data_IF_546710616027
#
_entry.id   IF_546710616027
#
_cell.length_a   1.000
_cell.length_b   1.000
_cell.length_c   1.000
_cell.angle_alpha   90.00
_cell.angle_beta   90.00
_cell.angle_gamma   90.00
#
_symmetry.space_group_name_H-M   'P 1'
#
loop_
_entity.id
_entity.type
_entity.pdbx_description
1 polymer ?
#
# COMPACT_ATOMS: atom_id res chain seq x y z
N UNK A 1 -24.64 -10.83 21.34
CA UNK A 1 -24.04 -11.28 22.00
C UNK A 1 -22.42 -10.56 22.00
N UNK A 2 -21.54 -10.03 22.89
CA UNK A 2 -20.01 -10.31 22.34
C UNK A 2 -18.88 -11.26 22.35
N UNK A 3 -19.00 -11.58 21.22
CA UNK A 3 -18.26 -12.77 20.84
C UNK A 3 -16.76 -12.83 21.44
N UNK A 4 -16.52 -12.14 22.33
CA UNK A 4 -15.05 -12.34 22.92
C UNK A 4 -15.41 -10.93 24.56
N UNK A 5 -16.40 -11.57 24.92
CA UNK A 5 -16.14 -10.99 26.71
C UNK A 5 -15.05 -10.61 27.30
N UNK A 6 -14.95 -9.38 27.63
CA UNK A 6 -13.62 -8.83 28.82
C UNK A 6 -12.85 -8.80 27.22
N UNK A 7 -12.72 -8.69 26.00
CA UNK A 7 -11.65 -7.73 25.11
C UNK A 7 -12.22 -6.35 24.78
N UNK A 8 -11.24 -5.83 24.40
CA UNK A 8 -12.09 -4.31 23.45
C UNK A 8 -12.44 -4.32 22.58
N UNK A 9 -13.26 -3.14 22.24
CA UNK A 9 -14.68 -2.95 21.67
C UNK A 9 -13.93 -2.45 20.17
N UNK A 10 -13.37 -2.56 19.72
CA UNK A 10 -12.96 -1.83 18.23
C UNK A 10 -14.13 -1.18 17.15
N UNK A 11 -15.34 -1.11 17.72
CA UNK A 11 -16.71 -0.35 17.32
C UNK A 11 -17.33 0.84 17.12
N UNK A 12 -17.57 2.15 16.78
CA UNK A 12 -17.45 1.76 15.36
C UNK A 12 -15.59 1.72 14.53
N UNK A 13 -16.17 0.75 13.27
CA UNK A 13 -15.15 0.82 13.15
C UNK A 13 -14.86 1.04 10.72
N UNK A 14 -14.18 1.76 10.42
CA UNK A 14 -14.03 1.54 8.76
C UNK A 14 -12.67 0.90 8.71
N UNK A 15 -12.80 -0.07 7.43
CA UNK A 15 -11.18 -0.99 6.71
C UNK A 15 -11.27 -1.13 5.38
N UNK A 16 -10.26 -0.82 4.72
CA UNK A 16 -10.26 -0.76 3.46
C UNK A 16 -8.96 -1.80 2.87
N UNK A 17 -8.68 -1.61 1.85
CA UNK A 17 -7.91 -2.76 0.50
C UNK A 17 -7.30 -1.71 -0.52
N UNK A 18 -6.09 -2.01 -0.54
CA UNK A 18 -5.71 -1.31 -1.79
C UNK A 18 -6.04 -2.08 -3.18
N UNK A 19 -6.48 -2.87 -3.14
CA UNK A 19 -7.76 -3.44 -4.11
C UNK A 19 -8.87 -3.12 -4.34
N UNK A 20 -8.93 -1.70 -4.41
CA UNK A 20 -10.58 -1.15 -4.48
C UNK A 20 -11.24 -1.34 -3.50
N UNK A 21 -11.46 -2.34 -2.37
CA UNK A 21 -12.40 -2.28 -1.20
C UNK A 21 -12.24 -1.69 -0.09
N UNK A 22 -13.51 -1.56 0.66
CA UNK A 22 -13.70 -0.80 1.97
C UNK A 22 -15.03 -1.06 2.59
N UNK A 23 -15.22 -0.60 3.27
CA UNK A 23 -16.04 -1.48 4.18
C UNK A 23 -16.11 -1.08 6.11
N UNK A 24 -17.19 -1.42 6.29
CA UNK A 24 -17.27 -0.64 8.03
C UNK A 24 -18.04 -1.78 8.97
N UNK A 25 -17.96 -1.43 10.07
CA UNK A 25 -18.78 -2.65 11.24
C UNK A 25 -20.33 -3.34 10.70
N UNK A 26 -20.79 -2.35 9.96
CA UNK A 26 -22.43 -2.64 9.29
C UNK A 26 -22.73 -4.29 8.69
N UNK A 27 -21.68 -4.57 8.11
CA UNK A 27 -21.47 -6.37 8.00
C UNK A 27 -20.17 -6.67 8.27
N UNK A 28 -19.97 -7.63 7.31
CA UNK A 28 -18.32 -8.85 7.32
C UNK A 28 -18.24 -8.80 6.32
N UNK A 29 -18.35 -8.38 5.43
CA UNK A 29 -17.49 -8.32 4.04
C UNK A 29 -17.45 -6.58 3.60
N UNK A 30 -16.55 -6.45 2.68
CA UNK A 30 -16.34 -4.94 1.77
C UNK A 30 -17.59 -4.90 1.00
N UNK A 31 -18.22 -3.67 1.07
CA UNK A 31 -19.15 -3.65 0.34
C UNK A 31 -18.61 -2.05 -0.34
N UNK A 32 -18.95 -2.53 -1.86
CA UNK A 32 -18.51 -1.45 -2.40
C UNK A 32 -19.74 -0.19 -3.15
N UNK A 33 -21.16 -0.92 -2.48
CA UNK A 33 -21.93 0.03 -2.94
C UNK A 33 -22.31 0.94 -2.25
N UNK A 34 -22.22 0.45 -0.80
CA UNK A 34 -21.64 1.28 0.77
C UNK A 34 -20.58 2.23 0.17
N UNK A 35 -19.83 1.63 0.03
CA UNK A 35 -18.48 2.88 -0.15
C UNK A 35 -18.94 4.00 -1.39
N UNK A 36 -19.63 4.09 -2.41
CA UNK A 36 -20.13 4.88 -3.07
C UNK A 36 -21.08 6.10 -2.46
N UNK A 37 -21.92 4.87 -1.71
CA UNK A 37 -23.30 6.09 -1.22
C UNK A 37 -22.57 6.95 0.18
N UNK A 38 -21.19 6.40 0.83
CA UNK A 38 -20.68 6.80 1.52
C UNK A 38 -19.75 8.00 0.80
N UNK A 39 -19.50 8.06 -0.40
CA UNK A 39 -18.75 9.31 -0.69
C UNK A 39 -20.04 10.15 -1.36
N UNK A 40 -20.83 9.53 -2.05
CA UNK A 40 -22.47 10.60 -2.11
C UNK A 40 -22.95 11.27 -0.82
N UNK A 41 -22.64 10.95 0.51
CA UNK A 41 -23.02 11.49 1.44
C UNK A 41 -21.84 12.63 2.03
N UNK A 42 -20.53 12.53 1.49
CA UNK A 42 -19.77 13.80 1.34
C UNK A 42 -19.52 14.89 0.67
N UNK A 43 -19.62 14.38 -0.75
CA UNK A 43 -20.21 14.89 -1.47
C UNK A 43 -21.65 16.17 -1.14
N UNK A 44 -22.57 15.02 -0.82
CA UNK A 44 -23.88 15.95 -0.49
C UNK A 44 -23.49 17.02 0.84
N UNK A 45 -22.83 16.87 1.75
CA UNK A 45 -21.82 17.26 2.67
C UNK A 45 -21.42 18.69 2.31
N UNK A 46 -20.74 18.13 1.52
CA UNK A 46 -19.79 19.74 1.06
C UNK A 46 -20.25 20.40 -0.28
N UNK A 47 -21.54 19.95 -0.45
CA UNK A 47 -22.59 20.70 -1.32
C UNK A 47 -24.03 21.52 -0.57
N UNK A 48 -24.54 21.77 0.39
CA UNK A 48 -25.02 21.48 1.02
C UNK A 48 -25.41 23.15 0.77
N UNK A 49 -25.18 23.97 -0.55
CA UNK A 49 -25.65 25.11 -0.40
C UNK A 49 -25.38 25.25 -2.11
N UNK A 50 -27.12 25.47 -2.73
CA UNK A 50 -27.41 25.25 -3.91
C UNK A 50 -26.93 26.36 -4.58
N UNK A 51 -26.35 27.50 -3.78
CA UNK A 51 -26.25 28.94 -4.48
C UNK A 51 -24.72 28.73 -4.62
N UNK A 52 -23.99 28.20 -4.01
CA UNK A 52 -22.45 27.97 -4.42
C UNK A 52 -21.77 26.69 -5.85
N UNK A 53 -20.60 27.18 -6.41
CA UNK A 53 -19.95 26.47 -7.27
C UNK A 53 -20.22 25.08 -6.51
N UNK A 54 -20.71 23.89 -7.54
CA UNK A 54 -20.10 22.31 -7.19
C UNK A 54 -18.96 21.91 -6.68
N UNK A 55 -18.57 22.06 -5.24
CA UNK A 55 -17.47 20.94 -5.17
C UNK A 55 -17.21 19.27 -5.52
N UNK A 56 -16.13 19.44 -6.25
CA UNK A 56 -15.88 17.75 -6.53
C UNK A 56 -15.24 16.87 -6.36
N UNK A 57 -15.11 16.29 -6.43
CA UNK A 57 -14.42 14.99 -5.51
C UNK A 57 -12.53 15.49 -6.02
N UNK A 58 -12.49 16.22 -7.21
CA UNK A 58 -10.90 16.17 -7.22
C UNK A 58 -10.59 17.42 -6.31
N UNK A 59 -11.46 19.10 -5.69
CA UNK A 59 -11.65 19.61 -4.95
C UNK A 59 -11.49 19.26 -3.23
N UNK A 60 -11.97 18.08 -3.27
CA UNK A 60 -12.03 17.31 -1.81
C UNK A 60 -10.87 16.62 -2.03
N UNK A 61 -10.21 15.92 -2.97
CA UNK A 61 -8.90 15.31 -2.56
C UNK A 61 -7.94 16.32 -2.28
N UNK A 62 -7.73 17.10 -3.16
CA UNK A 62 -7.23 17.77 -2.88
C UNK A 62 -6.70 18.96 -1.93
N UNK A 63 -8.17 18.82 -0.81
CA UNK A 63 -8.34 19.60 0.21
C UNK A 63 -7.74 19.00 1.13
N UNK A 64 -8.06 17.48 1.15
CA UNK A 64 -7.53 16.45 1.90
C UNK A 64 -5.74 16.08 1.58
N UNK A 65 -5.40 16.77 1.03
CA UNK A 65 -3.81 16.27 0.41
C UNK A 65 -3.14 18.01 1.02
N UNK A 66 -4.26 18.93 1.12
CA UNK A 66 -3.29 20.08 1.52
C UNK A 66 -3.38 19.92 3.13
N UNK A 67 -4.35 19.16 3.57
CA UNK A 67 -4.66 19.21 5.22
C UNK A 67 -3.52 17.85 5.60
N UNK A 68 -3.34 16.86 5.14
CA UNK A 68 -2.51 15.93 6.12
C UNK A 68 -1.20 15.52 4.47
N UNK A 69 -0.87 16.11 3.60
CA UNK A 69 0.06 15.43 2.78
C UNK A 69 -0.91 14.59 2.02
N UNK A 70 -0.05 14.40 0.82
CA UNK A 70 0.20 13.09 -0.34
C UNK A 70 1.15 11.82 0.02
N UNK A 71 0.02 10.71 0.50
CA UNK A 71 0.91 9.63 -0.20
C UNK A 71 0.33 9.33 -1.81
N UNK A 72 1.72 9.47 -2.49
CA UNK A 72 1.96 8.99 -3.57
C UNK A 72 1.63 7.19 -3.80
N UNK A 73 0.96 6.49 -4.42
CA UNK A 73 1.00 5.30 -4.53
C UNK A 73 0.96 4.87 -5.75
N UNK A 74 1.99 3.72 -5.97
CA UNK A 74 1.74 2.77 -7.15
C UNK A 74 1.84 1.02 -7.11
N UNK A 75 1.54 0.30 -7.54
CA UNK A 75 1.82 -1.09 -7.62
C UNK A 75 1.76 -1.70 -9.21
N UNK A 76 3.01 -2.49 -9.03
CA UNK A 76 3.60 -3.31 -10.20
C UNK A 76 3.46 -4.53 -10.15
N UNK A 77 2.67 -5.17 -11.05
CA UNK A 77 2.38 -6.80 -10.88
C UNK A 77 3.26 -7.36 -11.43
N UNK A 78 3.87 -8.19 -11.47
CA UNK A 78 5.08 -9.34 -12.26
C UNK A 78 4.67 -10.44 -12.27
N UNK A 79 3.48 -10.80 -13.23
CA UNK A 79 2.77 -11.98 -13.67
C UNK A 79 3.00 -13.39 -14.32
N UNK A 80 3.12 -14.61 -14.07
CA UNK A 80 3.14 -15.37 -14.19
C UNK A 80 4.65 -16.00 -14.42
N UNK A 81 5.41 -15.64 -13.15
CA UNK A 81 6.60 -15.98 -12.54
C UNK A 81 6.65 -17.29 -12.42
N UNK A 82 7.49 -18.03 -13.40
CA UNK A 82 7.71 -19.49 -13.78
C UNK A 82 8.47 -20.13 -12.22
N UNK A 83 9.68 -19.19 -12.06
CA UNK A 83 11.13 -19.74 -11.08
C UNK A 83 11.88 -18.03 -10.77
N UNK A 84 12.36 -18.48 -9.67
CA UNK A 84 13.11 -17.49 -9.08
C UNK A 84 12.35 -16.27 -7.94
N UNK A 85 11.38 -16.61 -8.00
CA UNK A 85 10.21 -16.02 -6.93
C UNK A 85 10.97 -15.60 -5.90
N UNK A 86 10.53 -17.17 -5.05
CA UNK A 86 10.64 -17.57 -3.77
C UNK A 86 12.19 -17.10 -3.61
N UNK A 87 13.21 -17.68 -4.50
CA UNK A 87 14.78 -17.29 -4.38
C UNK A 87 14.78 -15.71 -4.22
N UNK A 88 14.02 -15.44 -4.72
CA UNK A 88 14.06 -13.34 -4.82
C UNK A 88 13.75 -12.86 -3.24
N UNK A 89 12.76 -13.40 -3.16
CA UNK A 89 11.75 -13.21 -1.64
C UNK A 89 13.19 -13.45 -0.63
N UNK A 90 13.86 -14.77 -0.73
CA UNK A 90 14.65 -14.90 0.42
C UNK A 90 15.68 -14.52 0.74
N UNK A 91 16.24 -13.68 -0.77
CA UNK A 91 17.46 -12.80 -0.80
C UNK A 91 17.51 -11.81 -0.25
N UNK A 92 15.59 -11.34 -0.49
CA UNK A 92 15.54 -10.12 0.00
C UNK A 92 15.39 -10.11 1.53
N UNK A 93 15.14 -10.69 2.05
CA UNK A 93 15.10 -11.40 3.55
C UNK A 93 16.48 -11.06 4.08
N UNK A 94 17.46 -11.52 3.50
CA UNK A 94 18.74 -11.17 3.88
C UNK A 94 19.26 -9.98 3.73
N UNK A 95 18.90 -9.88 2.63
CA UNK A 95 19.34 -7.59 1.97
C UNK A 95 18.57 -6.99 3.11
N UNK A 96 17.57 -7.35 3.61
CA UNK A 96 16.75 -6.69 4.78
C UNK A 96 17.91 -6.05 6.42
N UNK A 97 18.37 -7.37 6.34
CA UNK A 97 19.50 -7.42 7.79
C UNK A 97 20.54 -6.08 7.18
N UNK A 98 20.63 -5.83 6.44
CA UNK A 98 21.38 -4.99 5.91
C UNK A 98 20.98 -3.17 5.70
N UNK A 99 20.19 -3.26 5.24
CA UNK A 99 19.56 -1.87 4.90
C UNK A 99 19.56 -0.74 6.04
N UNK A 100 18.97 -1.15 7.34
CA UNK A 100 18.84 -0.05 7.92
C UNK A 100 19.94 1.07 7.56
N UNK A 101 19.95 2.43 8.86
CA UNK A 101 20.55 3.39 7.89
C UNK A 101 21.22 3.35 7.06
N UNK A 102 21.10 2.66 6.19
CA UNK A 102 21.93 3.18 4.67
C UNK A 102 20.95 3.67 3.71
N UNK A 103 22.05 4.91 3.44
CA UNK A 103 21.56 6.25 2.25
C UNK A 103 21.33 5.55 0.80
N UNK A 104 20.27 5.24 0.08
CA UNK A 104 20.52 4.64 -1.39
C UNK A 104 19.29 6.14 -1.88
N UNK A 105 19.67 6.29 -3.15
CA UNK A 105 19.43 7.38 -3.97
C UNK A 105 18.23 8.85 -3.58
N UNK A 106 19.72 9.12 -2.35
CA UNK A 106 18.78 10.58 -1.49
C UNK A 106 17.62 10.37 -0.44
N UNK A 107 17.92 8.46 -0.49
CA UNK A 107 16.17 8.17 0.37
C UNK A 107 17.52 7.24 1.83
N UNK A 108 17.37 7.88 2.83
CA UNK A 108 17.59 6.99 4.04
C UNK A 108 16.81 6.30 4.75
N UNK A 109 16.63 4.81 4.50
CA UNK A 109 16.41 3.50 5.36
C UNK A 109 16.20 3.56 6.54
N UNK A 110 14.89 3.91 7.58
CA UNK A 110 14.50 3.69 8.44
C UNK A 110 14.70 2.00 9.01
N UNK A 111 13.82 1.06 8.35
CA UNK A 111 13.67 0.02 8.65
C UNK A 111 13.27 -1.29 7.35
N UNK A 112 13.59 -2.56 7.34
CA UNK A 112 13.45 -3.42 6.34
C UNK A 112 13.34 -4.79 7.31
N UNK A 113 12.14 -4.90 7.09
CA UNK A 113 12.26 -6.61 7.48
C UNK A 113 11.01 -7.11 7.02
N UNK A 114 10.73 -8.68 7.40
CA UNK A 114 9.54 -9.61 6.74
C UNK A 114 8.86 -9.43 7.58
N UNK A 115 7.37 -8.92 7.12
CA UNK A 115 5.99 -7.87 7.93
C UNK A 115 5.93 -9.72 8.43
N UNK A 116 5.16 -9.33 9.79
CA UNK A 116 4.45 -10.53 10.71
C UNK A 116 3.36 -9.39 11.35
N UNK A 117 1.81 -10.23 11.40
CA UNK A 117 1.10 -9.62 12.00
C UNK A 117 0.47 -10.36 13.30
N UNK A 118 0.24 -10.20 14.58
CA UNK A 118 -0.26 -10.69 15.84
C UNK A 118 -1.99 -10.25 15.86
N UNK A 119 -2.95 -10.72 15.73
CA UNK A 119 -4.33 -10.47 15.99
C UNK A 119 -4.51 -10.50 17.18
N UNK A 120 -5.08 -9.21 17.85
CA UNK A 120 -4.91 -8.98 19.05
C UNK A 120 -6.32 -9.36 19.89
N UNK A 121 -7.04 -10.11 19.08
CA UNK A 121 -8.17 -10.82 19.06
C UNK A 121 -8.55 -11.88 19.40
N UNK A 122 -7.71 -13.48 18.64
CA UNK A 122 -7.58 -14.30 18.59
C UNK A 122 -6.18 -14.72 19.36
N UNK A 123 -5.28 -13.97 18.90
CA UNK A 123 -3.49 -14.53 19.13
C UNK A 123 -2.79 -15.24 18.30
N UNK A 124 -3.30 -15.24 16.92
CA UNK A 124 -2.94 -15.50 16.26
C UNK A 124 -2.12 -15.09 15.08
N UNK A 125 -1.05 -15.64 14.97
CA UNK A 125 0.32 -15.05 14.19
C UNK A 125 -0.01 -15.39 13.00
N UNK A 126 0.42 -14.26 12.12
CA UNK A 126 0.43 -14.46 10.44
C UNK A 126 2.14 -13.75 9.86
N UNK A 127 3.14 -14.79 9.41
CA UNK A 127 4.24 -14.21 9.33
C UNK A 127 4.52 -14.44 7.78
N UNK A 128 5.71 -13.81 7.23
CA UNK A 128 5.58 -13.40 5.61
C UNK A 128 5.16 -13.18 4.71
N UNK A 129 4.44 -12.21 5.61
CA UNK A 129 3.29 -11.24 4.88
C UNK A 129 3.57 -10.19 4.06
N UNK A 130 4.97 -10.42 3.37
CA UNK A 130 5.52 -9.14 2.15
C UNK A 130 6.87 -8.92 3.26
N UNK A 131 7.93 -8.42 2.29
CA UNK A 131 8.96 -7.87 2.53
C UNK A 131 8.46 -6.39 2.94
N UNK A 132 8.78 -5.64 3.89
CA UNK A 132 8.62 -4.03 3.71
C UNK A 132 10.01 -2.94 4.28
N UNK A 133 10.08 -1.80 3.46
CA UNK A 133 11.17 -1.17 3.70
C UNK A 133 10.69 0.06 3.85
N UNK A 134 10.72 0.46 4.85
CA UNK A 134 10.55 1.72 5.45
C UNK A 134 11.55 2.97 5.14
N UNK A 135 11.16 4.23 4.93
CA UNK A 135 12.16 5.15 4.88
C UNK A 135 11.94 6.05 6.02
N UNK A 136 12.69 6.86 6.09
CA UNK A 136 12.86 8.07 7.27
C UNK A 136 12.14 9.23 6.49
N UNK A 137 11.23 9.57 5.90
CA UNK A 137 10.36 10.54 5.09
C UNK A 137 9.15 9.85 5.19
N UNK A 138 8.52 8.58 5.61
CA UNK A 138 7.35 7.92 5.47
C UNK A 138 6.85 7.14 4.27
N UNK A 139 8.38 7.18 3.29
CA UNK A 139 7.94 6.48 2.20
C UNK A 139 8.18 5.15 2.54
N UNK A 140 7.51 4.55 1.57
CA UNK A 140 7.83 2.63 1.62
C UNK A 140 7.89 1.74 0.37
N UNK A 141 8.39 1.16 0.51
CA UNK A 141 8.66 -0.35 -0.88
C UNK A 141 8.36 -1.46 0.02
N UNK A 142 7.03 -2.10 -0.61
CA UNK A 142 6.70 -3.59 -0.10
C UNK A 142 6.58 -4.58 -1.20
N UNK A 143 7.25 -5.89 -1.43
CA UNK A 143 7.21 -6.44 -1.77
C UNK A 143 6.32 -7.82 -1.21
N UNK A 144 5.54 -7.82 -2.30
CA UNK A 144 4.37 -9.73 -1.59
C UNK A 144 4.57 -10.63 -2.57
N UNK A 145 4.91 -11.47 -2.51
CA UNK A 145 4.74 -12.73 -3.19
C UNK A 145 2.90 -13.19 -3.06
N UNK A 146 2.02 -13.54 -4.45
CA UNK A 146 1.43 -13.89 -4.39
C UNK A 146 1.02 -15.29 -5.67
N UNK A 147 -0.34 -16.20 -5.24
CA UNK A 147 -0.32 -16.97 -6.12
C UNK A 147 0.53 -18.29 -6.50
N UNK A 148 1.28 -18.67 -5.66
CA UNK A 148 2.34 -19.85 -5.81
C UNK A 148 2.11 -21.02 -6.10
N UNK A 149 0.87 -21.08 -6.95
CA UNK A 149 -0.02 -22.31 -8.08
C UNK A 149 0.64 -22.54 -9.02
N UNK A 150 -0.28 -23.48 -9.59
CA UNK A 150 -0.04 -24.06 -10.77
C UNK A 150 0.21 -23.45 -11.73
N UNK A 151 -0.14 -21.74 -11.91
CA UNK A 151 -0.51 -20.88 -12.97
C UNK A 151 1.01 -19.86 -13.12
N UNK A 152 2.13 -20.25 -11.99
CA UNK A 152 3.28 -19.01 -12.07
C UNK A 152 2.84 -18.45 -10.60
N UNK A 153 3.79 -18.09 -10.50
CA UNK A 153 3.67 -16.85 -8.89
C UNK A 153 3.48 -15.42 -9.52
N UNK A 154 3.22 -14.48 -8.46
CA UNK A 154 2.93 -13.17 -9.06
C UNK A 154 3.67 -12.24 -8.23
N UNK A 155 4.54 -11.42 -7.97
CA UNK A 155 5.23 -10.50 -7.13
C UNK A 155 4.48 -9.27 -7.48
N UNK A 156 4.24 -8.63 -6.63
CA UNK A 156 3.61 -7.52 -6.87
C UNK A 156 4.32 -6.41 -5.85
N UNK A 157 5.05 -5.48 -6.17
CA UNK A 157 6.22 -4.14 -5.80
C UNK A 157 4.95 -3.03 -5.39
N UNK A 158 4.40 -3.12 -4.23
CA UNK A 158 4.01 -1.67 -3.69
C UNK A 158 5.25 -0.71 -3.21
N UNK A 159 4.56 0.43 -4.14
CA UNK A 159 5.75 1.71 -3.82
C UNK A 159 4.71 2.78 -3.59
N UNK A 160 5.12 3.57 -2.26
CA UNK A 160 4.88 4.74 -1.65
C UNK A 160 5.56 5.77 -1.27
N UNK A 161 5.27 6.83 -1.88
CA UNK A 161 5.65 7.68 -1.42
C UNK A 161 5.00 9.35 -0.66
N UNK A 162 5.31 9.71 0.57
CA UNK A 162 4.56 10.82 1.35
C UNK A 162 5.50 12.02 0.78
N UNK A 163 4.48 12.87 0.88
CA UNK A 163 4.83 14.05 0.38
C UNK A 163 4.31 15.10 1.77
N UNK A 164 4.59 15.85 2.28
CA UNK A 164 4.12 17.11 3.25
C UNK A 164 3.03 17.93 2.56
N UNK A 165 2.15 18.63 3.59
CA UNK A 165 0.99 19.31 2.80
C UNK A 165 1.31 20.68 2.48
N UNK A 166 2.93 20.85 2.29
CA UNK A 166 3.83 22.11 1.70
C UNK A 166 4.65 21.72 0.68
N UNK A 167 5.03 20.58 0.13
CA UNK A 167 5.49 20.05 -0.77
C UNK A 167 4.22 19.95 -2.23
N UNK A 168 5.02 19.17 -3.42
CA UNK A 168 4.37 19.27 -4.49
C UNK A 168 3.31 18.21 -4.47
N UNK A 169 2.29 18.56 -4.84
CA UNK A 169 0.98 17.75 -3.98
C UNK A 169 0.39 17.44 -5.46
N UNK A 170 0.80 18.40 -6.63
CA UNK A 170 0.01 17.71 -7.90
C UNK A 170 0.77 16.93 -8.85
N UNK A 171 1.94 16.87 -8.76
CA UNK A 171 3.16 15.96 -9.64
C UNK A 171 2.47 14.37 -9.84
N UNK A 172 3.08 14.55 -10.94
CA UNK A 172 2.46 12.84 -11.21
C UNK A 172 3.01 11.59 -10.78
N UNK A 173 2.39 10.49 -10.07
CA UNK A 173 2.13 9.68 -9.63
C UNK A 173 3.16 8.86 -9.99
N UNK A 174 3.65 8.65 -11.06
CA UNK A 174 4.52 7.23 -11.82
C UNK A 174 5.57 8.28 -11.51
N UNK A 175 6.03 9.14 -11.76
CA UNK A 175 7.43 10.18 -11.76
C UNK A 175 7.90 9.91 -10.59
N UNK A 176 6.56 10.61 -9.49
CA UNK A 176 7.44 10.40 -8.14
C UNK A 176 7.99 9.15 -7.42
N UNK A 177 7.02 8.02 -7.82
CA UNK A 177 7.30 6.81 -7.39
C UNK A 177 7.88 6.04 -8.01
N UNK A 178 8.57 6.22 -9.69
CA UNK A 178 9.97 6.00 -10.39
C UNK A 178 10.95 5.65 -9.30
N UNK A 179 11.73 6.68 -8.48
CA UNK A 179 12.76 6.40 -8.00
C UNK A 179 12.52 5.31 -7.30
N UNK A 180 11.60 4.89 -6.14
CA UNK A 180 11.61 3.84 -5.46
C UNK A 180 11.43 2.64 -6.35
N UNK A 181 10.85 1.97 -7.15
CA UNK A 181 10.65 1.57 -8.25
C UNK A 181 12.32 1.33 -8.68
N UNK A 182 13.24 1.78 -9.31
CA UNK A 182 14.27 1.36 -9.43
C UNK A 182 15.09 1.14 -8.11
N UNK A 183 15.09 1.95 -7.04
CA UNK A 183 15.80 1.21 -6.36
C UNK A 183 15.45 0.04 -5.58
N UNK A 184 13.82 -0.32 -5.89
CA UNK A 184 13.39 -1.81 -5.74
C UNK A 184 13.82 -2.47 -6.48
N UNK A 185 14.10 -2.53 -7.83
CA UNK A 185 14.98 -3.36 -8.81
C UNK A 185 16.15 -3.61 -8.26
N UNK A 186 16.88 -3.03 -7.90
CA UNK A 186 18.16 -2.84 -7.76
C UNK A 186 18.51 -3.58 -6.36
N UNK A 187 17.51 -3.57 -5.32
CA UNK A 187 17.62 -4.24 -4.26
C UNK A 187 17.14 -5.82 -3.91
N UNK A 188 15.95 -6.59 -5.04
CA UNK A 188 15.50 -7.12 -4.95
C UNK A 188 16.66 -8.30 -6.14
N UNK A 189 17.12 -8.15 -7.16
CA UNK A 189 17.67 -8.97 -8.29
C UNK A 189 16.48 -9.44 -8.89
N UNK A 190 15.29 -8.60 -8.87
CA UNK A 190 14.27 -9.40 -9.66
C UNK A 190 14.35 -9.45 -10.80
N UNK A 191 15.30 -8.93 -11.93
CA UNK A 191 15.28 -9.64 -13.61
C UNK A 191 16.13 -10.20 -13.12
N UNK A 192 17.06 -10.66 -13.16
CA UNK A 192 18.47 -11.69 -12.86
C UNK A 192 17.54 -12.73 -12.09
N UNK A 193 17.02 -13.08 -11.22
CA UNK A 193 16.47 -14.26 -10.55
C UNK A 193 15.01 -14.51 -11.56
N UNK A 194 14.28 -13.56 -11.92
CA UNK A 194 13.22 -14.16 -12.85
C UNK A 194 12.54 -13.60 -13.92
N UNK A 195 13.69 -12.67 -14.79
CA UNK A 195 13.94 -13.05 -16.06
C UNK A 195 13.04 -11.73 -16.52
N UNK A 196 12.32 -10.97 -15.60
CA UNK A 196 11.43 -10.11 -15.76
C UNK A 196 11.61 -9.15 -15.55
N UNK A 197 11.34 -7.64 -16.50
CA UNK A 197 12.29 -6.69 -16.62
C UNK A 197 11.17 -5.07 -16.48
N UNK A 198 10.25 -5.47 -16.82
CA UNK A 198 8.90 -4.77 -16.84
C UNK A 198 7.69 -5.53 -16.03
N UNK A 199 7.15 -4.53 -15.69
CA UNK A 199 5.68 -5.12 -14.69
C UNK A 199 4.94 -5.23 -15.77
N UNK A 200 4.41 -6.58 -15.44
CA UNK A 200 3.07 -7.11 -16.47
C UNK A 200 1.55 -6.24 -16.62
N UNK A 201 1.46 -5.42 -15.17
CA UNK A 201 0.91 -4.53 -15.10
C UNK A 201 0.85 -3.59 -13.87
N UNK A 202 0.62 -1.98 -14.36
CA UNK A 202 0.82 -0.88 -13.47
C UNK A 202 -0.99 -0.18 -12.87
N UNK A 203 -0.99 -0.03 -11.55
CA UNK A 203 -2.04 0.51 -11.12
C UNK A 203 -1.75 1.76 -9.86
#
# INVERSE_FOLDING_TARGET
EKYFPGKESYVPFLCGEESFGTGSNHIREKDGMWAVLAWLQILASKNKDDKKPLVTVEEITKAHWTEYGRNYYCRYDYEGVEKGADEMMAGLVETCKELPAKEMKGMTVKSAESFEYTDPVDESVSSNQGINIIFTDGSRIVFRLSGTGSSGATIRLYLEKYEGPKGDLDSSQFDVCKPLAELAMEISDLPKLTGRTTPTVIT
#
